data_IF_561846068054
#
_entry.id   IF_561846068054
#
_cell.length_a   1.000
_cell.length_b   1.000
_cell.length_c   1.000
_cell.angle_alpha   90.00
_cell.angle_beta   90.00
_cell.angle_gamma   90.00
#
_symmetry.space_group_name_H-M   'P 1'
#
loop_
_entity.id
_entity.type
_entity.pdbx_description
1 polymer ?
#
# COMPACT_ATOMS: atom_id res chain seq x y z
N UNK A 1 -14.68 4.28 -2.57
CA UNK A 1 -13.08 4.75 -3.41
C UNK A 1 -13.01 3.28 -3.95
N UNK A 2 -12.60 2.62 -5.63
CA UNK A 2 -12.27 1.91 -5.79
C UNK A 2 -10.91 1.92 -5.83
N UNK A 3 -10.21 0.94 -6.67
CA UNK A 3 -8.46 0.02 -6.97
C UNK A 3 -8.00 1.77 -7.67
N UNK A 4 -8.70 1.95 -8.75
CA UNK A 4 -8.45 2.81 -9.74
C UNK A 4 -8.29 4.33 -9.14
N UNK A 5 -8.93 4.68 -8.33
CA UNK A 5 -8.93 5.92 -7.40
C UNK A 5 -7.76 6.10 -6.39
N UNK A 6 -7.47 4.71 -6.00
CA UNK A 6 -6.28 4.49 -5.23
C UNK A 6 -4.79 4.54 -5.75
N UNK A 7 -4.99 4.00 -7.18
CA UNK A 7 -3.81 4.02 -8.12
C UNK A 7 -3.51 5.38 -8.40
N UNK A 8 -4.59 6.07 -8.60
CA UNK A 8 -3.96 7.91 -8.83
C UNK A 8 -3.94 8.41 -7.43
N UNK A 9 -4.31 8.08 -6.77
CA UNK A 9 -3.97 9.00 -4.89
C UNK A 9 -2.19 8.54 -4.95
N UNK A 10 -1.99 7.25 -5.12
CA UNK A 10 -0.90 6.67 -5.05
C UNK A 10 0.17 7.30 -5.54
N UNK A 11 -0.08 7.36 -6.62
CA UNK A 11 0.82 8.13 -7.84
C UNK A 11 0.96 9.34 -7.69
N UNK A 12 0.21 9.96 -7.63
CA UNK A 12 0.15 11.93 -6.82
C UNK A 12 0.94 11.75 -5.35
N UNK A 13 0.97 10.99 -4.76
CA UNK A 13 1.33 10.61 -3.68
C UNK A 13 3.08 10.65 -3.71
N UNK A 14 3.43 10.03 -4.97
CA UNK A 14 5.25 9.66 -4.81
C UNK A 14 5.46 10.47 -6.30
N UNK A 15 4.53 11.06 -6.77
CA UNK A 15 4.91 11.85 -8.26
C UNK A 15 5.58 13.12 -7.54
N UNK A 16 5.69 13.73 -6.85
CA UNK A 16 6.65 14.85 -6.50
C UNK A 16 7.66 14.62 -5.73
N UNK A 17 8.06 13.39 -5.70
CA UNK A 17 9.48 13.13 -4.85
C UNK A 17 8.86 12.63 -3.31
N UNK A 18 8.48 11.70 -2.80
CA UNK A 18 8.33 11.56 -1.40
C UNK A 18 9.19 11.16 -0.90
N UNK A 19 9.59 10.87 0.53
CA UNK A 19 10.74 10.50 1.09
C UNK A 19 10.14 8.88 1.12
N UNK A 20 9.19 7.98 0.68
CA UNK A 20 9.30 7.10 0.25
C UNK A 20 10.51 6.43 -0.80
N UNK A 21 11.36 6.03 -1.04
CA UNK A 21 12.05 5.85 -2.04
C UNK A 21 12.33 3.82 -2.41
N UNK A 22 11.54 2.98 -1.81
CA UNK A 22 11.46 2.13 -2.19
C UNK A 22 10.11 1.42 -3.01
N UNK A 23 10.10 0.18 -3.14
CA UNK A 23 9.40 -0.78 -4.33
C UNK A 23 8.25 -1.05 -3.25
N UNK A 24 6.64 -0.93 -2.88
CA UNK A 24 5.79 -2.15 -2.67
C UNK A 24 4.71 -2.03 -3.11
N UNK A 25 4.54 -3.51 -3.11
CA UNK A 25 3.15 -4.02 -3.93
C UNK A 25 2.03 -4.36 -2.85
N UNK A 26 0.84 -3.78 -3.12
CA UNK A 26 -0.05 -4.44 -2.44
C UNK A 26 -0.92 -5.20 -3.01
N UNK A 27 -1.47 -6.60 -2.28
CA UNK A 27 -2.08 -7.99 -3.24
C UNK A 27 -3.42 -7.42 -2.33
N UNK A 28 -4.21 -7.01 -2.98
CA UNK A 28 -6.06 -7.40 -2.66
C UNK A 28 -6.33 -8.48 -2.66
N UNK A 29 -5.93 -9.07 -3.21
CA UNK A 29 -6.62 -10.92 -3.84
C UNK A 29 -7.70 -10.47 -5.26
N UNK A 30 -8.46 -10.58 -5.11
CA UNK A 30 -9.55 -10.76 -6.99
C UNK A 30 -10.02 -9.31 -6.74
N UNK A 31 -9.48 -8.09 -6.04
CA UNK A 31 -9.83 -6.91 -6.27
C UNK A 31 -8.53 -6.52 -7.06
N UNK A 32 -7.28 -7.31 -7.25
CA UNK A 32 -6.22 -6.69 -8.37
C UNK A 32 -4.85 -6.49 -7.10
N UNK A 33 -4.56 -5.90 -7.75
CA UNK A 33 -2.70 -4.97 -7.26
C UNK A 33 -2.31 -3.85 -7.53
N UNK A 34 -2.08 -2.98 -6.93
CA UNK A 34 -1.42 -2.20 -7.03
C UNK A 34 0.37 -1.96 -6.64
N UNK A 35 0.83 -1.48 -7.32
CA UNK A 35 2.51 -1.42 -7.37
C UNK A 35 2.91 -0.38 -6.69
N UNK A 36 3.37 0.62 -6.12
CA UNK A 36 4.32 1.85 -5.85
C UNK A 36 5.24 1.20 -5.95
N UNK A 37 6.03 2.59 -6.87
CA UNK A 37 7.53 2.55 -6.92
C UNK A 37 7.88 4.52 -6.43
N UNK A 38 8.17 4.24 -5.50
CA UNK A 38 8.45 5.55 -4.72
C UNK A 38 9.79 6.44 -5.08
N UNK A 39 11.06 5.14 -5.28
CA UNK A 39 12.20 6.44 -6.13
C UNK A 39 11.71 6.78 -7.78
N UNK A 40 10.75 5.96 -8.60
CA UNK A 40 10.64 6.45 -9.98
C UNK A 40 9.58 7.40 -9.66
N UNK A 41 8.92 7.46 -8.66
CA UNK A 41 7.94 8.56 -8.59
C UNK A 41 6.55 8.24 -9.39
N UNK A 42 6.39 6.33 -9.43
CA UNK A 42 5.02 6.07 -10.54
C UNK A 42 4.31 4.82 -9.13
N UNK A 43 3.33 4.62 -9.85
CA UNK A 43 1.96 3.43 -9.22
C UNK A 43 1.30 3.25 -10.26
N UNK A 44 1.01 1.81 -10.37
CA UNK A 44 0.34 1.05 -11.70
C UNK A 44 0.22 0.00 -10.71
N UNK A 45 -0.88 -0.88 -11.11
CA UNK A 45 -1.38 -2.09 -11.01
C UNK A 45 -0.51 -3.42 -11.44
N UNK A 46 0.62 -3.20 -12.14
CA UNK A 46 1.24 -4.10 -12.16
C UNK A 46 1.75 -5.27 -10.86
N UNK A 47 2.13 -6.09 -11.71
CA UNK A 47 2.52 -7.12 -9.91
C UNK A 47 4.35 -7.44 -10.71
N UNK A 48 4.99 -6.13 -10.41
CA UNK A 48 6.42 -6.12 -10.32
C UNK A 48 6.51 -6.55 -9.26
N UNK A 49 8.09 -6.88 -9.34
CA UNK A 49 8.75 -7.52 -8.23
C UNK A 49 8.84 -6.40 -7.30
N UNK A 50 8.93 -6.66 -5.87
CA UNK A 50 8.81 -5.57 -5.28
C UNK A 50 10.29 -5.59 -3.59
N UNK A 51 10.01 -4.45 -2.80
CA UNK A 51 11.28 -4.75 -1.73
C UNK A 51 10.12 -5.56 -0.56
N UNK A 52 8.61 -5.10 -0.87
CA UNK A 52 8.03 -5.54 0.53
C UNK A 52 6.13 -6.05 -0.57
N UNK A 53 5.79 -6.55 -0.33
CA UNK A 53 4.57 -7.31 -0.61
C UNK A 53 3.60 -7.25 0.45
N UNK A 54 2.49 -6.47 0.37
CA UNK A 54 1.61 -6.55 1.64
C UNK A 54 0.20 -6.90 1.08
N UNK A 55 -0.05 -8.19 1.73
CA UNK A 55 -1.26 -8.87 1.57
C UNK A 55 -2.33 -8.51 2.52
N UNK A 56 -3.51 -8.01 1.58
CA UNK A 56 -5.02 -7.48 2.76
C UNK A 56 -6.04 -7.51 1.51
N UNK A 57 -6.98 -8.01 2.56
CA UNK A 57 -8.19 -7.55 1.20
C UNK A 57 -8.70 -6.63 1.06
N UNK A 58 -9.91 -6.41 0.27
CA UNK A 58 -10.29 -4.87 0.01
C UNK A 58 -10.59 -4.32 1.15
N UNK A 59 -11.83 -5.21 1.50
CA UNK A 59 -12.27 -4.70 2.45
C UNK A 59 -11.73 -4.32 3.99
N UNK A 60 -10.63 -4.92 4.27
CA UNK A 60 -9.85 -4.38 5.36
C UNK A 60 -8.97 -3.73 5.06
N UNK A 61 -8.48 -3.00 3.48
CA UNK A 61 -7.50 -2.29 3.47
C UNK A 61 -8.46 -1.01 3.33
N UNK A 62 -9.55 -0.94 2.89
CA UNK A 62 -10.56 0.53 3.18
C UNK A 62 -10.95 0.80 4.59
N UNK A 63 -10.84 -0.24 5.63
CA UNK A 63 -11.10 0.01 6.58
C UNK A 63 -9.66 0.46 7.30
N UNK A 64 -8.70 -0.17 7.06
CA UNK A 64 -7.28 0.54 7.39
C UNK A 64 -7.06 2.01 7.37
N UNK A 65 -7.88 2.37 5.80
CA UNK A 65 -7.10 3.70 4.93
C UNK A 65 -8.33 4.81 5.84
N UNK A 66 -9.84 4.20 6.53
CA UNK A 66 -10.38 5.36 7.42
C UNK A 66 -10.25 5.55 8.60
N UNK A 67 -9.34 4.66 8.98
CA UNK A 67 -8.60 4.22 10.13
C UNK A 67 -9.43 3.34 11.44
N UNK A 68 -10.45 2.92 10.34
CA UNK A 68 -11.69 1.89 11.16
C UNK A 68 -10.76 0.92 11.87
N UNK A 69 -9.51 0.35 11.45
CA UNK A 69 -8.66 -1.27 11.85
C UNK A 69 -7.62 -0.56 11.74
N UNK A 70 -6.84 -0.90 12.95
CA UNK A 70 -5.67 -0.41 13.84
C UNK A 70 -4.47 -1.50 12.87
N UNK A 71 -3.87 -0.86 11.66
CA UNK A 71 -2.82 -1.80 11.05
C UNK A 71 -1.82 -2.92 12.07
N UNK A 72 -1.72 -2.57 13.37
CA UNK A 72 -0.84 -3.80 13.72
C UNK A 72 -2.04 -4.80 14.43
N UNK A 73 -3.38 -4.54 14.80
CA UNK A 73 -4.12 -5.55 15.24
C UNK A 73 -4.47 -6.41 13.76
N UNK A 74 -4.92 -5.59 12.73
CA UNK A 74 -5.07 -6.40 11.26
C UNK A 74 -3.39 -7.29 11.03
N UNK A 75 -2.70 -7.01 11.22
CA UNK A 75 -1.67 -8.02 11.63
C UNK A 75 -1.69 -8.93 11.78
N UNK A 76 -1.63 -8.68 13.34
CA UNK A 76 -1.99 -9.82 14.73
C UNK A 76 -3.03 -10.53 13.99
N UNK A 77 -4.06 -10.06 14.13
CA UNK A 77 -4.98 -10.72 13.49
C UNK A 77 -5.16 -11.87 12.41
N UNK A 78 -4.43 -11.82 11.31
CA UNK A 78 -3.65 -12.43 10.16
C UNK A 78 -4.83 -11.60 8.59
N UNK A 79 -4.85 -10.50 8.89
CA UNK A 79 -5.72 -9.63 7.91
C UNK A 79 -4.94 -9.12 7.53
N UNK A 80 -3.73 -8.98 7.52
CA UNK A 80 -3.33 -8.31 7.26
C UNK A 80 -1.44 -9.33 7.17
N UNK A 81 -0.52 -9.00 5.73
CA UNK A 81 0.40 -10.25 5.90
C UNK A 81 1.34 -9.75 4.71
N UNK A 82 2.71 -9.38 5.20
CA UNK A 82 3.94 -8.55 5.09
C UNK A 82 5.15 -9.98 4.24
N UNK A 83 5.28 -9.65 3.58
CA UNK A 83 6.18 -10.60 2.96
C UNK A 83 7.40 -9.47 2.34
N UNK A 84 8.72 -9.62 2.66
CA UNK A 84 9.88 -8.93 1.87
C UNK A 84 10.42 -8.02 3.51
N UNK A 85 10.80 -6.80 2.91
CA UNK A 85 11.54 -6.33 3.84
C UNK A 85 10.25 -4.92 5.12
N UNK A 86 10.78 -5.64 6.25
CA UNK A 86 10.00 -5.15 7.06
C UNK A 86 10.04 -3.66 7.32
N UNK A 87 11.28 -3.14 6.72
CA UNK A 87 11.25 -1.43 7.09
C UNK A 87 10.62 -1.17 5.94
N UNK A 88 10.56 -1.27 5.03
CA UNK A 88 9.42 -0.71 4.00
C UNK A 88 7.76 -0.90 4.08
N UNK A 89 7.82 -1.88 4.77
CA UNK A 89 6.35 -1.87 5.82
C UNK A 89 5.77 -1.37 6.49
N UNK A 90 6.65 -0.38 7.40
CA UNK A 90 6.92 0.23 8.50
C UNK A 90 6.70 2.25 8.00
N UNK A 91 7.58 1.96 6.76
CA UNK A 91 7.45 3.32 6.26
C UNK A 91 6.24 3.52 5.30
N UNK A 92 5.74 2.64 4.96
CA UNK A 92 4.59 2.40 4.41
C UNK A 92 3.29 2.91 5.08
N UNK A 93 3.25 3.22 6.26
CA UNK A 93 2.41 3.96 7.75
C UNK A 93 2.24 5.09 6.98
N UNK A 94 3.03 6.13 6.76
CA UNK A 94 3.34 7.30 6.24
C UNK A 94 2.26 7.45 5.23
N UNK A 95 2.59 6.89 4.33
CA UNK A 95 2.57 6.87 2.64
C UNK A 95 0.92 6.24 2.52
N UNK A 96 0.30 5.39 3.85
CA UNK A 96 -1.36 5.25 3.99
C UNK A 96 -1.64 6.67 4.50
N UNK A 97 -1.35 6.87 5.11
CA UNK A 97 -2.22 8.59 5.29
C UNK A 97 -2.26 9.34 4.79
N UNK A 98 -1.37 9.43 3.92
CA UNK A 98 -1.06 10.49 2.48
C UNK A 98 -2.37 9.86 1.22
N UNK A 99 -3.04 8.03 1.74
CA UNK A 99 -3.58 8.03 0.44
C UNK A 99 -5.01 8.35 1.29
N UNK A 100 -5.18 7.71 2.29
CA UNK A 100 -6.82 7.91 3.46
C UNK A 100 -7.09 9.75 3.29
N UNK A 101 -6.03 10.39 3.39
CA UNK A 101 -6.14 12.00 3.05
C UNK A 101 -6.62 12.69 1.72
#
# INVERSE_FOLDING_TARGET
MDLAQLTERAAAAVAGGSDFKKKVKFDFGSAGKLFIDGAAGVADNSDSAADATISVNWDDFTKLAAGALDPTMAFMQGKLKVAGDMSVAMQLQSLMKKLAG
#
